data_IF_993606946560
#
_entry.id   IF_993606946560
#
_cell.length_a   1.000
_cell.length_b   1.000
_cell.length_c   1.000
_cell.angle_alpha   90.00
_cell.angle_beta   90.00
_cell.angle_gamma   90.00
#
_symmetry.space_group_name_H-M   'P 1'
#
loop_
_entity.id
_entity.type
_entity.pdbx_description
1 polymer ?
#
# COMPACT_ATOMS: atom_id res chain seq x y z
N UNK A 1 5.61 -10.62 0.90
CA UNK A 1 4.79 -9.77 0.48
C UNK A 1 3.72 -9.23 1.89
N UNK A 2 3.23 -9.97 3.17
CA UNK A 2 2.29 -9.31 3.77
C UNK A 2 3.34 -8.37 4.81
N UNK A 3 4.63 -8.86 5.61
CA UNK A 3 5.55 -8.33 6.08
C UNK A 3 6.09 -6.68 5.16
N UNK A 4 6.43 -6.86 3.76
CA UNK A 4 6.34 -5.55 3.23
C UNK A 4 5.18 -4.68 3.57
N UNK A 5 4.15 -4.48 2.88
CA UNK A 5 2.76 -4.01 3.78
C UNK A 5 2.67 -3.61 4.43
N UNK A 6 3.00 -4.44 5.81
CA UNK A 6 3.28 -3.74 7.08
C UNK A 6 4.26 -2.99 7.62
N UNK A 7 5.50 -3.18 6.96
CA UNK A 7 6.99 -2.40 7.28
C UNK A 7 6.84 -0.78 6.51
N UNK A 8 6.19 -1.34 5.05
CA UNK A 8 5.71 0.50 4.34
C UNK A 8 4.82 1.58 5.42
N UNK A 9 3.65 0.34 6.13
CA UNK A 9 2.62 0.87 6.70
C UNK A 9 3.25 1.48 8.00
N UNK A 10 4.08 1.04 8.42
CA UNK A 10 4.56 1.52 10.01
C UNK A 10 5.44 2.80 9.14
N UNK A 11 6.26 2.55 8.14
CA UNK A 11 6.90 3.78 7.62
C UNK A 11 6.93 5.18 7.48
N UNK A 12 5.23 4.91 6.87
CA UNK A 12 4.16 6.14 6.14
C UNK A 12 3.50 6.47 7.70
N UNK A 13 3.30 5.72 8.46
CA UNK A 13 3.26 6.33 9.70
C UNK A 13 4.25 7.45 10.57
N UNK A 14 5.27 7.02 10.56
CA UNK A 14 6.43 7.79 11.05
C UNK A 14 6.49 9.32 10.46
N UNK A 15 6.27 8.88 8.89
CA UNK A 15 7.26 9.98 8.22
C UNK A 15 5.56 11.05 8.17
N UNK A 16 4.45 10.39 7.76
CA UNK A 16 3.59 11.37 7.48
C UNK A 16 2.49 11.49 8.70
N UNK A 17 2.71 12.84 9.55
CA UNK A 17 1.64 13.24 10.34
C UNK A 17 0.21 13.26 10.30
N UNK A 18 0.06 13.10 8.73
CA UNK A 18 -1.63 12.93 8.90
C UNK A 18 -2.09 11.79 8.69
N UNK A 19 -1.60 10.64 8.87
CA UNK A 19 -1.32 9.33 9.22
C UNK A 19 -1.91 9.22 10.64
N UNK A 20 -3.06 8.65 11.11
CA UNK A 20 -3.73 8.63 11.88
C UNK A 20 -3.47 6.53 12.89
N UNK A 21 -3.69 5.78 12.05
CA UNK A 21 -3.14 4.39 12.11
C UNK A 21 -2.69 4.15 10.78
N UNK A 22 -1.33 3.25 11.10
CA UNK A 22 -0.36 2.42 9.78
C UNK A 22 -1.39 1.85 8.89
N UNK A 23 -0.54 1.97 7.54
CA UNK A 23 -1.42 0.82 6.56
C UNK A 23 -1.50 -0.88 7.10
N UNK A 24 -2.29 -1.26 6.69
CA UNK A 24 -2.92 -2.79 6.99
C UNK A 24 -3.36 -3.10 5.93
N UNK A 25 -3.19 -5.08 6.04
CA UNK A 25 -3.97 -5.43 4.95
C UNK A 25 -4.99 -5.83 5.62
N UNK A 26 -6.19 -5.56 5.22
CA UNK A 26 -7.39 -5.70 5.73
C UNK A 26 -7.64 -7.20 5.39
N UNK A 27 -7.99 -7.98 4.41
CA UNK A 27 -7.94 -9.35 3.50
C UNK A 27 -7.36 -9.11 2.23
N UNK A 28 -7.49 -10.35 1.47
CA UNK A 28 -7.52 -10.65 0.04
C UNK A 28 -9.12 -10.58 -0.74
N UNK A 29 -8.90 -9.33 -1.59
CA UNK A 29 -9.84 -9.09 -2.87
C UNK A 29 -10.11 -10.39 -3.77
N UNK A 30 -8.93 -10.32 -4.67
CA UNK A 30 -8.80 -11.46 -5.64
C UNK A 30 -8.14 -12.90 -5.36
N UNK A 31 -7.69 -13.72 -5.20
CA UNK A 31 -7.15 -14.87 -5.48
C UNK A 31 -7.03 -15.60 -6.91
N UNK A 32 -6.26 -14.85 -8.06
CA UNK A 32 -6.64 -14.64 -8.82
C UNK A 32 -5.35 -16.13 -9.71
N UNK A 33 -5.33 -16.65 -10.94
CA UNK A 33 -4.33 -17.72 -11.28
C UNK A 33 -2.77 -17.09 -11.18
N UNK A 34 -2.55 -16.14 -11.31
CA UNK A 34 -1.30 -15.34 -11.40
C UNK A 34 -1.08 -14.24 -10.99
N UNK A 35 -1.99 -13.48 -10.05
CA UNK A 35 -1.87 -12.40 -9.12
C UNK A 35 -2.64 -12.76 -7.82
N UNK A 36 -2.64 -12.00 -7.07
CA UNK A 36 -3.12 -11.72 -5.77
C UNK A 36 -3.47 -10.37 -5.24
N UNK A 37 -4.88 -9.70 -5.39
CA UNK A 37 -4.98 -8.70 -5.12
C UNK A 37 -5.25 -8.10 -3.71
N UNK A 38 -4.77 -7.35 -2.80
CA UNK A 38 -4.60 -7.58 -1.23
C UNK A 38 -6.12 -6.00 -1.16
N UNK A 39 -6.58 -6.04 -0.40
CA UNK A 39 -7.17 -5.08 0.32
C UNK A 39 -6.49 -4.00 1.29
N UNK A 40 -5.80 -2.71 1.35
CA UNK A 40 -5.18 -2.28 2.21
C UNK A 40 -5.87 -0.94 3.17
N UNK A 41 -5.92 -0.87 4.18
CA UNK A 41 -6.38 -0.12 4.98
C UNK A 41 -5.90 1.16 5.60
N UNK A 42 -5.63 2.63 5.52
CA UNK A 42 -4.75 2.91 6.43
C UNK A 42 -5.82 4.60 7.07
N UNK A 43 -5.85 4.89 8.29
CA UNK A 43 -6.69 5.71 8.47
C UNK A 43 -6.17 6.96 8.59
N UNK A 44 -6.88 7.99 8.46
CA UNK A 44 -5.73 9.18 8.12
C UNK A 44 -6.64 10.10 8.83
N UNK A 45 -6.67 11.50 8.74
CA UNK A 45 -6.88 13.38 8.87
C UNK A 45 -7.75 13.17 7.99
N UNK A 46 -9.06 13.90 8.39
CA UNK A 46 -10.12 13.94 6.84
C UNK A 46 -9.31 15.05 6.39
N UNK A 47 -9.72 14.45 4.61
CA UNK A 47 -9.17 15.48 3.88
C UNK A 47 -7.88 15.27 3.13
N UNK A 48 -7.16 13.85 3.73
CA UNK A 48 -5.47 14.15 3.40
C UNK A 48 -5.58 12.60 2.55
N UNK A 49 -6.69 11.88 2.55
CA UNK A 49 -6.60 10.58 1.93
C UNK A 49 -5.69 10.13 0.45
N UNK A 50 -6.24 11.22 -0.31
CA UNK A 50 -5.86 11.57 -1.67
C UNK A 50 -4.08 11.49 -1.56
N UNK A 51 -3.72 12.36 -1.00
CA UNK A 51 -2.30 12.90 -0.40
C UNK A 51 -1.88 11.41 -0.20
N UNK A 52 -2.08 10.91 1.37
CA UNK A 52 -1.63 9.57 1.81
C UNK A 52 -1.43 8.66 0.87
N UNK A 53 -2.73 8.68 -0.19
CA UNK A 53 -2.63 7.28 -1.40
C UNK A 53 -1.58 7.78 -2.35
N UNK A 54 -1.13 8.56 -2.77
CA UNK A 54 -0.30 9.22 -3.55
C UNK A 54 1.07 8.43 -2.68
N UNK A 55 1.30 8.75 -1.72
CA UNK A 55 2.68 8.53 -1.10
C UNK A 55 2.88 7.35 -0.88
N UNK A 56 1.82 6.48 -0.32
CA UNK A 56 1.99 5.17 0.18
C UNK A 56 2.25 4.59 -0.88
N UNK A 57 1.20 4.88 -2.37
CA UNK A 57 1.54 3.87 -3.87
C UNK A 57 3.00 4.48 -4.37
N UNK A 58 3.64 5.42 -4.17
CA UNK A 58 5.39 5.88 -4.54
C UNK A 58 5.93 5.14 -3.52
N UNK A 59 5.95 4.78 -1.93
CA UNK A 59 6.84 3.87 -1.40
C UNK A 59 6.79 2.37 -1.63
N UNK A 60 5.25 1.93 -1.85
CA UNK A 60 5.33 0.72 -2.05
C UNK A 60 5.68 0.13 -3.41
N UNK A 61 5.38 1.05 -4.76
CA UNK A 61 6.35 0.98 -5.98
C UNK A 61 7.93 0.03 -6.00
N UNK A 62 8.25 1.51 -4.94
CA UNK A 62 9.86 1.66 -4.74
C UNK A 62 10.02 0.49 -4.09
N UNK A 63 9.48 0.05 -3.15
CA UNK A 63 9.66 -1.51 -1.76
C UNK A 63 9.81 -2.79 -2.54
N UNK A 64 8.37 -2.44 -3.46
CA UNK A 64 8.41 -3.85 -3.94
C UNK A 64 9.46 -4.30 -5.22
N UNK A 65 9.96 -2.86 -6.12
CA UNK A 65 10.54 -3.24 -6.82
C UNK A 65 12.09 -4.01 -6.43
N UNK A 66 12.53 -3.02 -4.89
CA UNK A 66 13.66 -3.72 -4.13
C UNK A 66 13.72 -5.50 -3.51
N UNK A 67 12.19 -5.55 -3.44
CA UNK A 67 12.21 -6.77 -3.16
C UNK A 67 12.03 -7.72 -4.15
N UNK A 68 11.75 -7.52 -5.68
CA UNK A 68 11.84 -8.07 -6.59
C UNK A 68 10.49 -8.87 -6.60
N UNK A 69 9.19 -7.99 -6.10
CA UNK A 69 7.64 -8.19 -6.46
C UNK A 69 6.82 -7.63 -7.48
N UNK A 70 6.37 -8.62 -8.44
CA UNK A 70 6.44 -7.73 -9.64
C UNK A 70 4.68 -7.38 -8.90
N UNK A 71 4.31 -6.30 -9.92
CA UNK A 71 3.01 -5.36 -9.80
C UNK A 71 2.03 -5.73 -11.08
N UNK A 72 1.47 -6.69 -10.75
CA UNK A 72 0.23 -6.71 -12.26
C UNK A 72 -0.85 -6.00 -12.24
N UNK A 73 -0.08 -5.24 -13.02
CA UNK A 73 -1.95 -4.25 -13.36
C UNK A 73 -1.62 -3.17 -14.23
N UNK A 74 -1.32 -2.95 -15.27
CA UNK A 74 -2.00 -1.72 -16.09
C UNK A 74 -1.97 -1.98 -17.40
N UNK A 75 -3.68 -2.20 -17.47
CA UNK A 75 -4.05 -1.86 -18.70
C UNK A 75 -4.23 -0.41 -19.12
N UNK A 76 -3.82 -0.29 -19.67
CA UNK A 76 -4.01 1.55 -20.32
C UNK A 76 -5.63 0.90 -20.74
N UNK A 77 -6.41 1.93 -20.01
CA UNK A 77 -7.47 2.24 -20.95
C UNK A 77 -7.22 3.75 -21.09
#
# INVERSE_FOLDING_TARGET
>A
MYRVVEKVGQQLKADEQDVIEPTRVAGIENFGEKNLLLLTLTKVKPGKHLHIQRVLRKILKDTFSQEEIEICGFSKN
#
